data_IF_917112443858
#
_entry.id   IF_917112443858
#
_cell.length_a   1.000
_cell.length_b   1.000
_cell.length_c   1.000
_cell.angle_alpha   90.00
_cell.angle_beta   90.00
_cell.angle_gamma   90.00
#
_symmetry.space_group_name_H-M   'P 1'
#
loop_
_entity.id
_entity.type
_entity.pdbx_description
1 polymer ?
#
# COMPACT_ATOMS: atom_id res chain seq x y z
N UNK A 1 14.26 10.73 -33.45
CA UNK A 1 13.54 10.81 -32.34
C UNK A 1 14.68 12.32 -31.85
N UNK A 2 13.57 13.10 -31.40
CA UNK A 2 14.29 14.83 -31.40
C UNK A 2 14.13 15.04 -29.53
N UNK A 3 14.05 15.54 -28.58
CA UNK A 3 13.96 16.15 -27.14
C UNK A 3 12.22 16.62 -27.44
N UNK A 4 12.08 17.03 -28.79
CA UNK A 4 10.66 17.75 -29.11
C UNK A 4 9.76 16.93 -29.21
N UNK A 5 9.82 15.52 -29.23
CA UNK A 5 8.94 14.35 -29.55
C UNK A 5 8.48 14.37 -28.85
N UNK A 6 8.82 14.40 -27.43
CA UNK A 6 8.44 13.68 -26.27
C UNK A 6 7.07 15.02 -25.81
N UNK A 7 7.49 16.16 -26.05
CA UNK A 7 5.89 17.06 -25.49
C UNK A 7 4.76 16.66 -26.60
N UNK A 8 5.36 16.49 -28.06
CA UNK A 8 4.24 16.33 -28.77
C UNK A 8 3.58 15.29 -28.93
N UNK A 9 3.99 13.95 -28.59
CA UNK A 9 3.50 12.57 -27.86
C UNK A 9 2.81 13.35 -26.50
N UNK A 10 3.34 13.75 -26.00
CA UNK A 10 2.16 14.26 -24.59
C UNK A 10 1.20 14.92 -24.67
N UNK A 11 0.93 15.74 -25.60
CA UNK A 11 0.03 16.80 -26.62
C UNK A 11 -1.14 15.83 -26.95
N UNK A 12 -1.00 14.56 -27.79
CA UNK A 12 -1.86 14.24 -28.13
C UNK A 12 -2.42 13.26 -26.94
N UNK A 13 -1.39 12.46 -26.33
CA UNK A 13 -1.54 11.48 -25.55
C UNK A 13 -2.67 12.14 -24.20
N UNK A 14 -1.89 12.86 -23.38
CA UNK A 14 -2.41 13.43 -22.26
C UNK A 14 -4.54 13.67 -22.50
N UNK A 15 -5.01 14.37 -23.10
CA UNK A 15 -6.36 14.70 -23.48
C UNK A 15 -6.90 13.02 -23.59
N UNK A 16 -6.46 12.15 -24.31
CA UNK A 16 -7.35 11.08 -24.19
C UNK A 16 -6.89 10.17 -23.03
N UNK A 17 -5.61 10.05 -22.07
CA UNK A 17 -5.58 9.67 -20.69
C UNK A 17 -6.57 9.84 -19.65
N UNK A 18 -6.56 11.50 -19.71
CA UNK A 18 -7.06 11.80 -18.77
C UNK A 18 -8.70 11.57 -19.13
N UNK A 19 -9.47 11.49 -20.16
CA UNK A 19 -10.69 10.96 -20.00
C UNK A 19 -11.36 10.06 -19.14
N UNK A 20 -12.46 10.44 -18.47
CA UNK A 20 -13.02 9.73 -17.70
C UNK A 20 -13.09 7.90 -17.68
N UNK A 21 -13.32 7.48 -18.84
CA UNK A 21 -13.48 6.26 -18.83
C UNK A 21 -11.50 5.72 -19.10
N UNK A 22 -10.96 6.47 -19.25
CA UNK A 22 -9.70 5.41 -19.50
C UNK A 22 -8.87 5.83 -18.01
N UNK A 23 -9.29 6.84 -17.47
CA UNK A 23 -8.80 6.73 -15.77
C UNK A 23 -9.63 5.45 -15.18
N UNK A 24 -10.89 5.62 -15.28
CA UNK A 24 -11.64 4.36 -14.53
C UNK A 24 -11.51 2.94 -15.34
N UNK A 25 -10.88 2.99 -16.20
CA UNK A 25 -10.73 1.80 -16.78
C UNK A 25 -8.68 1.40 -15.71
N UNK A 26 -8.07 2.65 -15.61
CA UNK A 26 -6.84 2.51 -15.11
C UNK A 26 -7.24 1.73 -13.38
N UNK A 27 -7.88 2.47 -12.75
CA UNK A 27 -8.29 1.92 -11.70
C UNK A 27 -9.07 0.63 -11.51
N UNK A 28 -9.64 -0.04 -12.56
CA UNK A 28 -10.22 -1.40 -12.51
C UNK A 28 -9.35 -2.26 -12.74
N UNK A 29 -8.30 -2.19 -13.04
CA UNK A 29 -7.31 -3.23 -13.16
C UNK A 29 -6.12 -2.99 -11.73
N UNK A 30 -6.40 -1.93 -10.77
CA UNK A 30 -6.22 -2.43 -9.63
C UNK A 30 -7.43 -2.88 -8.42
N UNK A 31 -8.74 -3.14 -8.76
CA UNK A 31 -9.37 -3.73 -8.26
C UNK A 31 -10.04 -2.24 -7.28
N UNK A 32 -9.76 -0.93 -7.59
CA UNK A 32 -9.94 0.28 -6.83
C UNK A 32 -11.25 0.62 -7.36
N UNK A 33 -11.31 0.51 -8.41
CA UNK A 33 -12.86 1.11 -9.02
C UNK A 33 -12.92 0.44 -10.33
N UNK A 34 -14.38 -0.49 -10.87
CA UNK A 34 -15.03 -0.58 -9.53
C UNK A 34 -14.34 -1.90 -7.94
N UNK A 35 -14.71 -1.31 -6.95
CA UNK A 35 -14.08 -2.24 -6.21
C UNK A 35 -14.02 -3.95 -6.08
N UNK A 36 -12.88 -4.42 -5.96
CA UNK A 36 -12.61 -5.77 -6.06
C UNK A 36 -11.35 -6.20 -5.61
N UNK A 37 -11.56 -6.78 -4.53
CA UNK A 37 -10.57 -7.44 -3.38
C UNK A 37 -9.78 -8.45 -4.44
N UNK A 38 -10.25 -8.97 -5.06
CA UNK A 38 -9.79 -10.27 -5.63
C UNK A 38 -9.29 -10.39 -7.47
N UNK A 39 -8.66 -9.01 -7.42
CA UNK A 39 -8.11 -8.62 -8.43
C UNK A 39 -6.91 -9.73 -8.94
N UNK A 40 -5.84 -9.62 -7.76
CA UNK A 40 -4.79 -10.27 -8.01
C UNK A 40 -4.69 -11.57 -7.34
N UNK A 41 -4.31 -12.40 -8.09
CA UNK A 41 -3.75 -13.97 -7.65
C UNK A 41 -2.73 -13.68 -6.58
N UNK A 42 -2.65 -15.05 -5.83
CA UNK A 42 -1.67 -15.20 -4.23
C UNK A 42 -0.21 -15.34 -5.28
N UNK A 43 -0.31 -15.52 -6.32
CA UNK A 43 1.65 -15.66 -7.01
C UNK A 43 1.61 -14.38 -7.72
N UNK A 44 0.95 -13.10 -7.63
CA UNK A 44 0.97 -11.43 -7.63
C UNK A 44 1.64 -11.26 -6.65
N UNK A 45 1.49 -11.53 -5.66
CA UNK A 45 1.97 -11.45 -4.03
C UNK A 45 3.44 -12.16 -3.44
N UNK A 46 3.52 -12.70 -4.94
CA UNK A 46 4.88 -14.06 -4.19
C UNK A 46 6.69 -13.04 -3.43
N UNK A 47 6.48 -11.69 -4.49
CA UNK A 47 7.19 -10.71 -3.72
C UNK A 47 7.08 -10.10 -2.25
N UNK A 48 6.03 -10.37 -1.78
CA UNK A 48 5.39 -9.80 -0.42
C UNK A 48 5.49 -10.51 1.02
N UNK A 49 6.06 -12.23 0.22
CA UNK A 49 6.09 -13.21 0.95
C UNK A 49 8.02 -13.60 1.67
N UNK A 50 8.57 -12.56 0.90
CA UNK A 50 9.79 -12.14 1.63
C UNK A 50 10.15 -12.17 2.77
N UNK A 51 8.75 -11.40 3.20
CA UNK A 51 9.01 -10.96 4.93
C UNK A 51 8.00 -12.00 5.69
N UNK A 52 7.43 -12.99 5.07
CA UNK A 52 6.80 -13.85 5.59
C UNK A 52 7.67 -15.32 5.71
N UNK A 53 8.75 -15.15 5.00
CA UNK A 53 9.79 -16.40 5.20
C UNK A 53 10.36 -16.28 6.63
N UNK A 54 10.26 -17.82 7.35
CA UNK A 54 10.50 -18.06 8.44
C UNK A 54 12.05 -17.93 8.11
N UNK A 55 12.78 -16.51 8.99
CA UNK A 55 14.16 -16.91 9.07
C UNK A 55 14.74 -18.20 9.49
N UNK A 56 15.46 -19.07 9.02
CA UNK A 56 16.04 -19.98 9.24
C UNK A 56 16.72 -19.21 10.22
N UNK A 57 17.10 -19.61 11.13
CA UNK A 57 18.16 -19.69 12.40
C UNK A 57 18.99 -20.75 12.00
N UNK A 58 19.94 -20.43 11.69
CA UNK A 58 20.88 -21.55 11.64
C UNK A 58 21.16 -21.97 13.47
N UNK A 59 21.15 -23.08 13.46
CA UNK A 59 21.25 -23.46 14.86
C UNK A 59 22.31 -22.77 15.73
N UNK A 60 23.30 -21.86 14.78
CA UNK A 60 24.14 -21.08 15.71
C UNK A 60 23.67 -19.47 16.72
N UNK A 61 22.50 -19.18 15.76
CA UNK A 61 22.12 -18.03 15.80
C UNK A 61 20.87 -17.93 17.15
N UNK A 62 20.01 -18.92 17.16
CA UNK A 62 19.71 -19.04 18.68
C UNK A 62 20.45 -19.29 19.86
N UNK A 63 21.54 -19.31 19.74
CA UNK A 63 22.11 -19.68 20.94
C UNK A 63 22.62 -18.00 21.01
N UNK A 64 22.32 -17.23 20.75
CA UNK A 64 22.57 -16.14 20.77
C UNK A 64 21.62 -15.12 20.96
N UNK A 65 20.25 -15.59 21.07
CA UNK A 65 19.15 -15.19 21.20
C UNK A 65 19.01 -15.40 23.11
N UNK A 66 19.16 -16.24 23.25
CA UNK A 66 19.06 -16.63 24.43
C UNK A 66 19.99 -16.20 25.63
N UNK A 67 21.08 -15.90 24.97
CA UNK A 67 22.22 -15.11 25.89
C UNK A 67 21.31 -13.65 25.97
N UNK A 68 20.79 -12.99 24.98
CA UNK A 68 20.00 -11.47 25.14
C UNK A 68 18.93 -11.63 25.98
N UNK A 69 17.63 -12.10 25.60
CA UNK A 69 16.86 -13.01 26.47
C UNK A 69 16.85 -12.72 28.16
N UNK A 70 17.84 -12.73 29.06
CA UNK A 70 18.22 -12.92 30.03
C UNK A 70 18.11 -11.85 30.62
N UNK A 71 18.50 -10.91 29.46
CA UNK A 71 19.01 -9.20 29.88
C UNK A 71 17.68 -8.04 29.70
N UNK A 72 16.68 -8.68 28.87
CA UNK A 72 15.43 -7.77 28.94
C UNK A 72 14.27 -8.37 29.66
N UNK A 73 13.83 -8.87 30.22
CA UNK A 73 13.31 -9.21 31.60
C UNK A 73 13.00 -8.38 32.21
N UNK A 74 13.65 -7.17 32.83
CA UNK A 74 13.70 -6.46 33.15
C UNK A 74 12.95 -4.74 32.53
N UNK A 75 12.08 -5.39 31.29
CA UNK A 75 11.65 -3.94 30.31
C UNK A 75 10.89 -4.19 30.32
N UNK A 76 10.05 -5.54 30.33
CA UNK A 76 8.30 -5.88 29.32
C UNK A 76 7.88 -5.37 29.75
N UNK A 77 7.49 -4.31 30.75
CA UNK A 77 6.06 -3.84 30.88
C UNK A 77 5.63 -2.52 29.96
N UNK A 78 6.31 -1.62 29.46
CA UNK A 78 6.30 -0.58 28.44
C UNK A 78 5.84 -0.65 27.38
N UNK A 79 5.99 -1.89 26.67
CA UNK A 79 5.93 -2.04 25.06
C UNK A 79 4.76 -2.21 24.66
N UNK A 80 3.62 -2.88 25.29
CA UNK A 80 2.24 -3.26 24.89
C UNK A 80 1.49 -2.18 24.19
N UNK A 81 2.24 -0.77 24.20
CA UNK A 81 1.07 0.26 23.74
C UNK A 81 1.50 1.10 22.36
N UNK A 82 2.11 0.22 21.19
CA UNK A 82 2.86 0.56 19.94
C UNK A 82 2.58 -0.08 18.54
N UNK A 83 1.50 0.12 18.37
CA UNK A 83 0.66 -0.11 16.91
C UNK A 83 -0.67 -0.32 16.73
N UNK A 84 -0.93 0.85 16.96
CA UNK A 84 -2.36 1.45 16.41
C UNK A 84 -1.82 1.87 15.10
N UNK A 85 -1.55 1.95 13.67
CA UNK A 85 -2.00 3.00 12.69
C UNK A 85 -3.42 3.42 12.84
N UNK A 86 -3.58 4.64 12.63
CA UNK A 86 -4.88 4.68 12.58
C UNK A 86 -5.57 4.97 11.28
N UNK A 87 -6.18 4.28 11.45
CA UNK A 87 -7.40 4.31 10.34
C UNK A 87 -7.33 5.53 9.42
N UNK A 88 -7.21 5.63 8.47
CA UNK A 88 -7.34 7.15 7.73
C UNK A 88 -9.12 7.39 8.14
N UNK A 89 -8.94 8.69 8.34
CA UNK A 89 -10.45 9.13 8.79
C UNK A 89 -11.21 9.54 7.49
N UNK A 90 -12.44 9.23 7.28
CA UNK A 90 -13.28 9.19 5.91
C UNK A 90 -13.18 10.95 5.96
N UNK A 91 -12.74 11.40 5.06
CA UNK A 91 -13.31 13.37 4.85
C UNK A 91 -14.37 12.82 4.42
N UNK A 92 -15.19 13.08 5.37
CA UNK A 92 -17.38 13.00 4.94
C UNK A 92 -17.28 15.04 4.60
N UNK A 93 -16.94 15.15 2.54
CA UNK A 93 -16.94 16.31 2.59
C UNK A 93 -18.91 16.52 2.17
N UNK A 94 -19.00 17.59 1.50
CA UNK A 94 -20.58 17.83 1.39
C UNK A 94 -21.50 18.37 2.69
N UNK A 95 -21.57 19.51 3.12
CA UNK A 95 -22.37 20.48 3.37
C UNK A 95 -23.59 20.88 2.00
N UNK A 96 -24.62 20.11 2.21
CA UNK A 96 -25.40 20.41 1.04
C UNK A 96 -26.48 22.36 1.55
N UNK A 97 -25.52 22.69 0.86
CA UNK A 97 -26.33 24.26 0.83
C UNK A 97 -27.53 23.97 -0.27
N UNK A 98 -28.46 23.72 0.28
CA UNK A 98 -30.12 23.87 -0.35
C UNK A 98 -30.15 25.15 -0.43
N UNK A 99 -30.64 26.03 -1.87
CA UNK A 99 -31.46 27.27 -2.14
C UNK A 99 -32.71 26.73 -1.66
N UNK A 100 -33.14 27.71 -0.75
CA UNK A 100 -34.60 27.74 -0.86
C UNK A 100 -35.44 28.88 -2.00
N UNK A 101 -36.51 28.29 -2.60
CA UNK A 101 -37.41 29.17 -3.52
C UNK A 101 -38.36 30.37 -2.65
#
# INVERSE_FOLDING_TARGET
MNIYDIPLILKEALPLVLRPKNVQKGFSVTGIWPYNQKVFEDDEYLISEVTNRLINESEHDLAKLNLVESNLTASKENDRLRHLTPSPRPSTLFASTTPSL
#
